data_IF_965862680134
#
_entry.id   IF_965862680134
#
_cell.length_a   1.000
_cell.length_b   1.000
_cell.length_c   1.000
_cell.angle_alpha   90.00
_cell.angle_beta   90.00
_cell.angle_gamma   90.00
#
_symmetry.space_group_name_H-M   'P 1'
#
loop_
_entity.id
_entity.type
_entity.pdbx_description
1 polymer ?
#
# COMPACT_ATOMS: atom_id res chain seq x y z
N UNK A 1 0.92 -30.00 15.78
CA UNK A 1 0.93 -29.33 14.90
C UNK A 1 0.98 -27.94 15.25
N UNK A 2 1.49 -27.18 15.29
CA UNK A 2 1.30 -25.50 15.91
C UNK A 2 2.22 -24.84 14.51
N UNK A 3 1.41 -24.01 13.42
CA UNK A 3 1.28 -23.53 12.70
C UNK A 3 1.86 -22.13 13.03
N UNK A 4 3.23 -21.69 13.66
CA UNK A 4 3.80 -20.51 13.68
C UNK A 4 3.16 -19.09 12.85
N UNK A 5 2.21 -18.48 13.26
CA UNK A 5 1.69 -17.67 12.37
C UNK A 5 2.85 -16.41 12.93
N UNK A 6 3.55 -15.90 11.79
CA UNK A 6 4.56 -14.58 11.52
C UNK A 6 3.56 -13.20 11.49
N UNK A 7 4.05 -12.48 12.61
CA UNK A 7 3.51 -11.28 12.60
C UNK A 7 3.06 -10.35 11.74
N UNK A 8 1.68 -10.22 11.42
CA UNK A 8 1.80 -9.11 9.88
C UNK A 8 2.05 -7.76 9.85
N UNK A 9 3.10 -7.58 10.89
CA UNK A 9 3.82 -6.02 10.64
C UNK A 9 5.04 -6.43 10.44
N UNK A 10 5.98 -7.38 10.25
CA UNK A 10 7.06 -7.56 10.28
C UNK A 10 7.72 -6.82 8.90
N UNK A 11 7.90 -5.75 8.39
CA UNK A 11 9.24 -5.37 7.81
C UNK A 11 9.71 -6.70 6.79
N UNK A 12 9.59 -7.55 5.64
CA UNK A 12 10.45 -8.50 5.62
C UNK A 12 11.87 -8.55 5.69
N UNK A 13 12.41 -9.23 6.34
CA UNK A 13 13.77 -9.79 7.35
C UNK A 13 15.00 -8.91 6.29
N UNK A 14 15.57 -8.59 6.88
CA UNK A 14 16.41 -7.89 6.02
C UNK A 14 17.14 -9.16 5.03
N UNK A 15 17.33 -8.83 4.18
CA UNK A 15 17.75 -9.95 2.83
C UNK A 15 19.49 -9.91 2.70
N UNK A 16 20.25 -9.07 3.93
CA UNK A 16 21.75 -8.35 3.66
C UNK A 16 22.26 -9.52 3.42
N UNK A 17 22.19 -11.20 3.61
CA UNK A 17 22.80 -11.88 3.47
C UNK A 17 22.88 -12.81 1.55
N UNK A 18 22.18 -12.46 1.08
CA UNK A 18 21.66 -12.88 -0.52
C UNK A 18 22.19 -10.97 -1.12
N UNK A 19 23.15 -11.24 -2.24
CA UNK A 19 23.34 -10.02 -2.74
C UNK A 19 22.94 -9.79 -3.91
N UNK A 20 21.96 -10.90 -4.63
CA UNK A 20 20.90 -11.19 -5.68
C UNK A 20 19.89 -10.23 -5.09
N UNK A 21 19.02 -11.20 -3.65
CA UNK A 21 17.92 -10.76 -3.44
C UNK A 21 18.13 -9.06 -3.16
N UNK A 22 19.36 -8.51 -2.15
CA UNK A 22 19.29 -6.81 -1.89
C UNK A 22 19.34 -6.14 -2.87
N UNK A 23 19.90 -6.75 -4.28
CA UNK A 23 20.00 -5.57 -5.67
C UNK A 23 18.24 -6.31 -6.04
N UNK A 24 17.69 -7.19 -5.92
CA UNK A 24 16.24 -7.14 -6.39
C UNK A 24 15.59 -5.95 -5.83
N UNK A 25 15.50 -5.83 -4.15
CA UNK A 25 14.78 -5.29 -3.41
C UNK A 25 15.01 -3.69 -3.83
N UNK A 26 16.59 -3.15 -4.12
CA UNK A 26 17.06 -1.95 -4.21
C UNK A 26 16.16 -1.30 -6.07
N UNK A 27 16.29 -2.27 -6.68
CA UNK A 27 15.18 -2.55 -8.09
C UNK A 27 13.62 -1.67 -7.82
N UNK A 28 13.30 -2.77 -7.05
CA UNK A 28 12.08 -2.48 -6.80
C UNK A 28 11.35 -1.56 -5.96
N UNK A 29 12.76 -1.12 -5.48
CA UNK A 29 12.26 0.35 -4.36
C UNK A 29 11.58 1.61 -5.46
N UNK A 30 12.35 1.15 -6.96
CA UNK A 30 12.41 2.80 -7.28
C UNK A 30 10.72 2.36 -8.36
N UNK A 31 9.80 1.40 -7.91
CA UNK A 31 9.02 0.80 -8.91
C UNK A 31 7.68 2.03 -8.69
N UNK A 32 7.50 3.09 -9.39
CA UNK A 32 6.23 3.59 -8.55
C UNK A 32 4.90 3.20 -8.73
N UNK A 33 3.95 3.39 -8.17
CA UNK A 33 2.68 3.46 -8.31
C UNK A 33 2.17 3.82 -9.71
N UNK A 34 1.31 3.24 -10.58
CA UNK A 34 0.96 4.19 -11.23
C UNK A 34 -0.63 4.78 -11.59
N UNK A 35 -1.05 5.17 -10.00
CA UNK A 35 -2.38 5.71 -9.83
C UNK A 35 -1.45 7.05 -8.66
N UNK A 36 -0.42 6.49 -8.35
CA UNK A 36 0.73 7.74 -7.47
C UNK A 36 1.50 7.37 -7.61
N UNK A 37 2.54 8.16 -9.01
CA UNK A 37 3.46 8.00 -9.48
C UNK A 37 4.54 8.69 -8.30
N UNK A 38 4.49 9.67 -7.43
CA UNK A 38 5.24 10.22 -6.06
C UNK A 38 5.59 9.18 -5.30
N UNK A 39 4.66 7.56 -4.88
CA UNK A 39 4.87 6.92 -3.94
C UNK A 39 5.37 5.65 -4.66
N UNK A 40 6.11 4.49 -4.10
CA UNK A 40 6.44 3.46 -4.90
C UNK A 40 5.38 2.22 -3.98
N UNK A 41 5.85 1.00 -5.03
CA UNK A 41 4.87 0.23 -4.52
C UNK A 41 5.29 -0.33 -3.25
N UNK A 42 6.61 -0.28 -2.51
CA UNK A 42 7.39 -0.57 -1.32
C UNK A 42 7.06 0.58 -0.21
N UNK A 43 6.66 1.51 -0.58
CA UNK A 43 6.39 2.60 0.54
C UNK A 43 4.38 2.59 0.22
N UNK A 44 4.28 1.90 -0.27
CA UNK A 44 2.73 1.34 0.08
C UNK A 44 2.45 0.19 0.67
N UNK A 45 3.39 -0.60 1.03
CA UNK A 45 3.44 -2.34 0.91
C UNK A 45 2.89 -2.88 0.11
N UNK A 46 2.64 -2.49 -0.92
CA UNK A 46 2.09 -3.52 -2.26
C UNK A 46 3.12 -4.58 -2.56
N UNK A 47 4.52 -4.03 -2.52
CA UNK A 47 5.70 -5.81 -2.44
C UNK A 47 5.52 -6.14 -0.98
N UNK A 48 5.62 -7.28 -0.94
CA UNK A 48 5.33 -7.77 0.24
C UNK A 48 6.60 -8.86 0.76
N UNK A 49 7.43 -9.64 -0.43
CA UNK A 49 8.20 -10.30 -0.20
C UNK A 49 9.11 -10.44 -1.81
N UNK A 50 10.22 -10.58 -1.46
CA UNK A 50 11.34 -11.45 -2.55
C UNK A 50 11.88 -12.29 -2.14
N UNK A 51 11.93 -13.82 -2.49
CA UNK A 51 12.42 -14.81 -2.26
C UNK A 51 13.07 -15.06 -3.24
N UNK A 52 14.19 -16.39 -3.53
CA UNK A 52 14.66 -16.95 -4.27
C UNK A 52 13.71 -18.41 -4.31
N UNK A 53 12.91 -18.94 -5.80
CA UNK A 53 12.82 -20.71 -5.75
C UNK A 53 13.75 -21.77 -5.78
N UNK A 54 13.66 -22.48 -5.28
CA UNK A 54 14.66 -23.94 -5.74
C UNK A 54 15.20 -24.08 -7.15
N UNK A 55 14.41 -23.47 -8.04
CA UNK A 55 14.67 -23.86 -9.08
C UNK A 55 15.51 -22.33 -9.86
N UNK A 56 15.86 -21.29 -9.16
CA UNK A 56 16.80 -20.33 -8.67
C UNK A 56 16.10 -19.21 -9.63
N UNK A 57 15.14 -19.16 -9.68
CA UNK A 57 14.27 -17.95 -10.09
C UNK A 57 14.23 -16.99 -9.17
N UNK A 58 13.60 -15.97 -9.33
CA UNK A 58 13.28 -14.76 -8.40
C UNK A 58 11.74 -14.86 -8.33
N UNK A 59 11.47 -14.74 -6.85
CA UNK A 59 9.84 -15.21 -6.83
C UNK A 59 9.47 -13.69 -5.82
N UNK A 60 8.36 -12.25 -6.81
CA UNK A 60 7.92 -11.34 -6.02
C UNK A 60 6.78 -11.56 -5.68
N UNK A 61 6.34 -11.35 -4.57
CA UNK A 61 4.91 -11.40 -3.60
C UNK A 61 4.33 -10.23 -4.11
N UNK A 62 3.34 -9.68 -4.17
CA UNK A 62 3.04 -8.40 -4.35
C UNK A 62 0.89 -8.75 -3.70
N UNK A 63 0.55 -8.09 -2.96
CA UNK A 63 -0.56 -8.07 -2.71
C UNK A 63 -1.47 -6.35 -2.95
N UNK A 64 -2.39 -6.28 -3.50
CA UNK A 64 -3.61 -5.24 -4.24
C UNK A 64 -3.84 -4.18 -2.51
N UNK A 65 -3.77 -3.50 -2.97
CA UNK A 65 -4.46 -2.22 -2.29
C UNK A 65 -6.31 -2.68 -1.34
N UNK A 66 -6.90 -3.17 -2.80
CA UNK A 66 -7.95 -3.78 -2.61
C UNK A 66 -7.99 -4.92 -3.54
N UNK A 67 -8.98 -6.26 -3.42
CA UNK A 67 -9.03 -7.66 -3.91
C UNK A 67 -9.49 -7.12 -5.29
N UNK A 68 -9.89 -5.91 -6.22
CA UNK A 68 -10.54 -5.58 -7.51
C UNK A 68 -8.95 -4.66 -8.48
N UNK A 69 -8.18 -4.68 -7.46
CA UNK A 69 -7.73 -3.64 -8.53
C UNK A 69 -6.76 -3.71 -9.91
N UNK A 70 -7.52 -2.79 -10.58
CA UNK A 70 -7.16 -2.86 -12.11
C UNK A 70 -5.73 -2.56 -12.35
N UNK A 71 -4.83 -1.71 -11.54
CA UNK A 71 -3.71 -1.18 -11.51
C UNK A 71 -2.69 -2.66 -11.36
N UNK A 72 -2.93 -4.21 -10.88
CA UNK A 72 -2.16 -5.14 -10.61
C UNK A 72 -1.33 -5.64 -11.52
N UNK A 73 -2.06 -5.55 -13.21
CA UNK A 73 -1.49 -6.02 -13.90
C UNK A 73 -0.26 -4.82 -14.51
N UNK A 74 -0.58 -4.05 -14.42
CA UNK A 74 0.45 -2.60 -14.68
C UNK A 74 1.46 -2.71 -13.71
N UNK A 75 1.17 -3.07 -12.65
CA UNK A 75 2.59 -3.09 -11.36
C UNK A 75 3.15 -4.13 -12.11
N UNK A 76 2.49 -5.83 -12.21
CA UNK A 76 3.38 -6.71 -12.98
C UNK A 76 4.46 -6.27 -13.87
N UNK A 77 3.78 -5.54 -14.89
CA UNK A 77 4.44 -5.17 -15.52
C UNK A 77 5.81 -4.30 -15.79
N UNK A 78 5.76 -3.43 -14.92
CA UNK A 78 6.40 -2.73 -14.29
C UNK A 78 7.67 -3.39 -13.31
N UNK A 79 6.83 -4.17 -12.44
CA UNK A 79 8.07 -4.93 -12.03
C UNK A 79 8.81 -6.23 -13.12
N UNK A 80 8.40 -6.66 -14.07
CA UNK A 80 9.07 -7.09 -14.35
C UNK A 80 10.06 -6.83 -15.63
N UNK A 81 9.75 -5.40 -16.35
CA UNK A 81 10.71 -4.68 -16.91
C UNK A 81 11.69 -4.24 -15.92
N UNK A 82 11.68 -3.39 -14.57
CA UNK A 82 12.81 -3.19 -14.13
C UNK A 82 13.23 -4.17 -13.76
N UNK A 83 13.16 -5.25 -13.41
CA UNK A 83 13.54 -6.64 -13.07
C UNK A 83 14.66 -6.93 -14.30
N UNK A 84 14.14 -6.91 -15.71
CA UNK A 84 14.94 -7.05 -16.76
C UNK A 84 15.79 -6.04 -17.17
N UNK A 85 15.39 -4.46 -17.05
CA UNK A 85 16.60 -3.59 -16.75
C UNK A 85 17.91 -3.58 -16.50
N UNK A 86 17.34 -4.10 -15.21
CA UNK A 86 18.41 -4.49 -13.98
C UNK A 86 19.35 -5.55 -14.30
N UNK A 87 19.31 -6.59 -15.30
CA UNK A 87 20.32 -7.77 -16.15
C UNK A 87 20.04 -9.07 -14.88
N UNK A 88 18.42 -8.91 -14.06
CA UNK A 88 18.36 -10.11 -12.75
C UNK A 88 17.60 -11.18 -13.49
N UNK A 89 18.10 -12.48 -12.73
CA UNK A 89 17.67 -13.96 -13.17
C UNK A 89 16.12 -13.46 -13.46
N UNK A 90 15.94 -14.53 -14.49
CA UNK A 90 14.14 -15.04 -14.96
C UNK A 90 12.96 -14.77 -13.11
N UNK A 91 12.31 -14.63 -13.61
CA UNK A 91 11.49 -13.95 -12.07
C UNK A 91 9.60 -14.80 -12.74
N UNK A 92 9.12 -14.65 -11.06
CA UNK A 92 7.90 -15.13 -10.94
C UNK A 92 7.10 -14.16 -10.32
N UNK A 93 5.86 -13.66 -10.60
CA UNK A 93 5.04 -12.72 -9.92
C UNK A 93 3.81 -12.98 -9.31
N UNK A 94 3.98 -13.26 -7.83
CA UNK A 94 2.61 -14.16 -7.19
C UNK A 94 2.08 -12.80 -6.35
N UNK A 95 0.80 -12.82 -6.84
CA UNK A 95 -0.75 -12.14 -6.23
C UNK A 95 -1.05 -12.71 -4.88
N UNK A 96 -0.72 -12.53 -4.07
CA UNK A 96 -1.29 -12.92 -2.63
C UNK A 96 -2.54 -11.63 -2.29
N UNK A 97 -3.39 -12.71 -1.72
CA UNK A 97 -5.02 -12.15 -0.90
C UNK A 97 -4.56 -11.98 0.63
N UNK A 98 -3.88 -12.68 1.31
CA UNK A 98 -4.01 -13.00 2.50
C UNK A 98 -2.32 -13.37 2.73
N UNK A 99 -2.06 -12.25 4.07
CA UNK A 99 -3.02 -11.46 4.24
C UNK A 99 -3.18 -10.27 3.92
N UNK A 100 -4.41 -9.52 4.24
CA UNK A 100 -5.54 -8.56 3.57
C UNK A 100 -4.62 -7.31 3.79
N UNK A 101 -4.56 -6.36 2.70
CA UNK A 101 -3.47 -5.46 2.81
C UNK A 101 -4.58 -3.95 3.22
N UNK A 102 -3.48 -3.44 4.74
CA UNK A 102 -3.60 -2.80 5.90
C UNK A 102 -3.06 -1.50 5.02
N UNK A 103 -3.58 -0.48 5.51
CA UNK A 103 -3.29 0.94 5.35
C UNK A 103 -1.97 0.97 6.64
N UNK A 104 -1.95 0.40 7.45
CA UNK A 104 -1.24 0.37 8.33
C UNK A 104 0.56 0.30 7.68
N UNK A 105 0.39 -0.80 6.77
CA UNK A 105 2.06 -0.63 5.70
C UNK A 105 2.35 0.42 5.17
N UNK A 106 1.64 1.24 4.98
CA UNK A 106 2.13 2.86 4.50
C UNK A 106 3.41 3.49 5.24
N UNK A 107 4.19 3.26 4.98
CA UNK A 107 5.49 4.68 5.26
C UNK A 107 4.95 5.97 5.99
N UNK A 108 5.51 6.59 7.03
CA UNK A 108 5.62 7.85 7.25
C UNK A 108 6.09 8.87 6.30
N UNK A 109 6.94 8.19 5.39
CA UNK A 109 7.72 9.35 4.24
C UNK A 109 6.43 8.81 3.21
N UNK A 110 5.51 8.04 2.68
CA UNK A 110 4.92 7.94 1.99
C UNK A 110 3.71 8.81 1.98
N UNK A 111 3.12 8.77 3.75
CA UNK A 111 2.18 9.46 4.20
C UNK A 111 1.99 11.17 3.83
N UNK A 112 3.56 11.44 4.14
CA UNK A 112 4.01 12.89 3.62
C UNK A 112 4.05 13.29 2.40
N UNK A 113 4.61 12.18 1.28
CA UNK A 113 4.58 12.71 -0.11
C UNK A 113 3.21 12.72 -0.36
N UNK A 114 2.21 11.85 0.36
CA UNK A 114 0.77 11.55 -0.57
C UNK A 114 0.20 13.10 -0.10
N UNK A 115 0.17 13.94 0.98
CA UNK A 115 0.22 15.01 1.40
C UNK A 115 0.54 16.04 0.67
N UNK A 116 1.58 16.03 0.41
CA UNK A 116 2.44 16.64 -0.62
C UNK A 116 1.65 16.93 -2.00
N UNK A 117 1.68 15.83 -2.99
CA UNK A 117 0.49 15.23 -3.67
C UNK A 117 -0.52 16.25 -3.76
N UNK A 118 -1.25 15.80 -2.79
CA UNK A 118 -2.96 16.82 -2.27
C UNK A 118 -3.90 15.70 -2.30
N UNK A 119 -2.95 14.53 -2.07
CA UNK A 119 -3.37 13.32 -1.82
C UNK A 119 -3.45 13.53 -0.10
N UNK A 120 -5.30 13.44 0.83
CA UNK A 120 -4.80 13.27 2.43
C UNK A 120 -4.97 11.66 2.50
N UNK A 121 -3.66 11.11 3.20
CA UNK A 121 -3.86 9.98 3.61
C UNK A 121 -4.45 9.24 4.24
N UNK A 122 -4.55 8.37 4.64
CA UNK A 122 -5.52 7.57 5.57
C UNK A 122 -5.63 7.76 7.25
N UNK A 123 -6.56 8.03 7.66
CA UNK A 123 -6.09 8.46 9.06
C UNK A 123 -7.01 7.12 9.99
N UNK A 124 -6.18 6.61 10.86
CA UNK A 124 -6.70 5.86 12.34
C UNK A 124 -5.22 4.42 11.85
N UNK A 125 -5.31 4.10 12.79
CA UNK A 125 -4.98 2.39 12.73
C UNK A 125 -5.75 1.16 12.23
N UNK A 126 -5.82 0.62 11.23
CA UNK A 126 -6.70 -0.44 11.01
C UNK A 126 -6.12 -1.51 11.45
N UNK A 127 -5.40 -2.14 11.60
CA UNK A 127 -4.67 -2.98 12.11
C UNK A 127 -3.84 -3.01 13.74
N UNK A 128 -5.14 -2.90 14.68
CA UNK A 128 -5.62 -3.10 16.10
C UNK A 128 -4.69 -4.77 16.22
N UNK A 129 -3.95 -4.99 16.95
CA UNK A 129 -2.73 -6.20 17.37
C UNK A 129 -3.24 -6.31 18.86
N UNK A 130 -4.64 -5.71 19.60
CA UNK A 130 -5.22 -6.21 20.49
C UNK A 130 -6.49 -7.21 20.60
N UNK A 131 -6.37 -8.33 20.95
CA UNK A 131 -7.34 -9.28 21.00
C UNK A 131 -8.75 -8.05 21.53
N UNK A 132 -9.30 -7.54 20.81
CA UNK A 132 -10.57 -6.90 20.68
C UNK A 132 -11.61 -7.85 20.89
N UNK A 133 -12.25 -8.32 21.76
CA UNK A 133 -13.79 -8.42 21.41
C UNK A 133 -14.71 -8.25 20.30
N UNK A 134 -14.87 -9.09 19.60
CA UNK A 134 -15.32 -8.79 18.64
C UNK A 134 -16.95 -8.36 18.77
N UNK A 135 -17.16 -7.34 19.00
CA UNK A 135 -18.68 -6.73 19.46
C UNK A 135 -19.09 -6.29 17.69
N UNK A 136 -19.57 -7.14 17.07
CA UNK A 136 -20.74 -6.73 15.97
C UNK A 136 -21.26 -5.33 16.56
N UNK A 137 -20.95 -4.69 16.08
CA UNK A 137 -22.03 -3.09 16.43
C UNK A 137 -22.72 -3.21 14.89
N UNK A 138 -23.81 -3.06 14.96
CA UNK A 138 -24.83 -3.05 14.00
C UNK A 138 -25.06 -1.23 13.30
N UNK A 139 -24.15 -0.68 14.12
CA UNK A 139 -24.48 1.10 13.86
C UNK A 139 -22.44 1.45 12.99
N UNK A 140 -22.51 1.98 11.92
CA UNK A 140 -20.96 2.27 11.25
C UNK A 140 -20.67 3.12 12.75
N UNK A 141 -19.37 2.93 12.63
CA UNK A 141 -18.25 3.75 13.60
C UNK A 141 -18.03 4.85 12.61
N UNK A 142 -18.10 6.26 13.17
CA UNK A 142 -18.22 7.08 12.60
C UNK A 142 -16.25 7.25 12.63
N UNK A 143 -16.14 7.04 10.82
CA UNK A 143 -14.77 6.97 10.22
C UNK A 143 -13.89 8.93 10.81
N UNK A 144 -13.01 9.11 11.26
CA UNK A 144 -12.74 10.48 11.35
C UNK A 144 -12.18 10.92 9.62
N UNK A 145 -13.15 12.25 9.47
CA UNK A 145 -12.57 13.39 8.51
C UNK A 145 -11.27 13.08 8.30
N UNK A 146 -10.48 13.35 7.46
CA UNK A 146 -8.95 13.53 7.05
C UNK A 146 -8.95 15.12 6.97
N UNK A 147 -7.90 15.55 7.61
CA UNK A 147 -7.52 16.99 7.39
C UNK A 147 -7.02 17.04 5.73
N UNK A 148 -7.66 18.75 5.17
CA UNK A 148 -7.30 18.70 4.17
C UNK A 148 -6.01 19.30 3.54
N UNK A 149 -5.00 18.51 2.78
CA UNK A 149 -3.65 18.23 2.50
C UNK A 149 -3.00 19.94 2.30
N UNK A 150 -4.12 20.53 2.08
CA UNK A 150 -3.42 22.09 1.38
C UNK A 150 -3.56 22.94 2.54
N UNK A 151 -5.02 23.17 3.73
CA UNK A 151 -4.52 24.28 4.43
C UNK A 151 -4.33 23.43 5.72
N UNK A 152 -4.80 22.14 5.67
CA UNK A 152 -4.56 21.27 7.35
C UNK A 152 -6.30 21.49 7.84
N UNK A 153 -7.10 22.11 7.01
CA UNK A 153 -8.40 22.23 8.27
C UNK A 153 -8.66 20.60 8.46
N UNK A 154 -9.77 20.55 9.39
CA UNK A 154 -10.32 18.93 9.93
C UNK A 154 -11.70 19.89 9.21
N UNK A 155 -12.06 20.40 8.71
CA UNK A 155 -13.30 20.72 8.30
C UNK A 155 -13.63 20.09 6.66
N UNK A 156 -13.44 18.83 6.79
CA UNK A 156 -13.82 18.54 5.24
C UNK A 156 -15.09 17.80 5.06
N UNK A 157 -15.61 17.53 3.98
CA UNK A 157 -16.99 17.14 3.86
C UNK A 157 -16.72 16.03 2.77
N UNK A 158 -16.91 14.24 2.43
CA UNK A 158 -17.14 13.76 1.47
C UNK A 158 -18.25 13.90 0.47
N UNK A 159 -17.48 14.28 -0.73
CA UNK A 159 -18.51 14.18 -2.04
C UNK A 159 -18.72 13.13 -2.87
N UNK A 160 -18.13 12.14 -2.87
CA UNK A 160 -18.46 10.40 -3.74
C UNK A 160 -17.42 9.78 -2.54
N UNK A 161 -18.01 8.87 -2.69
CA UNK A 161 -17.23 7.23 -2.37
C UNK A 161 -16.35 7.02 -2.84
N UNK A 162 -16.02 6.76 -4.44
CA UNK A 162 -14.58 6.71 -5.24
C UNK A 162 -14.88 8.20 -5.70
N UNK A 163 -13.21 8.12 -6.36
CA UNK A 163 -13.09 9.20 -6.79
C UNK A 163 -12.00 8.69 -7.84
N UNK A 164 -11.08 9.24 -8.75
CA UNK A 164 -9.95 8.70 -9.40
C UNK A 164 -9.89 7.33 -9.95
N UNK A 165 -9.70 6.77 -8.04
CA UNK A 165 -9.65 4.90 -8.40
C UNK A 165 -10.34 5.02 -7.75
N UNK A 166 -10.75 3.34 -7.45
CA UNK A 166 -11.93 2.89 -5.83
C UNK A 166 -11.53 2.49 -4.76
N UNK A 167 -9.94 3.16 -4.66
CA UNK A 167 -9.12 2.90 -3.25
C UNK A 167 -9.12 4.00 -2.70
N UNK A 168 -9.69 5.17 -3.44
CA UNK A 168 -9.61 6.76 -3.25
C UNK A 168 -11.36 7.65 -2.89
N UNK A 169 -11.59 8.11 -2.14
CA UNK A 169 -12.50 8.77 -2.33
C UNK A 169 -12.53 10.20 -2.07
N UNK A 170 -13.69 11.05 -2.76
CA UNK A 170 -13.34 12.44 -3.26
C UNK A 170 -14.25 13.30 -2.28
N UNK A 171 -13.07 14.86 -1.83
CA UNK A 171 -13.24 15.24 -0.66
C UNK A 171 -13.37 16.71 -0.89
N UNK A 172 -14.05 17.60 -0.37
CA UNK A 172 -13.87 19.23 -0.09
C UNK A 172 -13.68 19.72 1.50
N UNK A 173 -12.18 20.35 1.24
CA UNK A 173 -12.56 21.45 2.12
C UNK A 173 -13.23 22.55 2.66
N UNK A 174 -13.95 22.75 3.59
CA UNK A 174 -14.76 23.94 3.82
C UNK A 174 -14.00 25.28 3.68
N UNK A 175 -13.15 25.31 4.38
CA UNK A 175 -12.21 26.26 4.37
C UNK A 175 -12.12 27.10 3.48
N UNK A 176 -10.96 25.99 2.58
CA UNK A 176 -10.15 26.50 1.30
C UNK A 176 -11.28 26.26 0.27
N UNK A 177 -12.19 25.39 -0.12
CA UNK A 177 -13.34 24.94 -1.02
C UNK A 177 -12.23 23.93 -1.92
N UNK A 178 -11.50 23.95 -1.83
CA UNK A 178 -10.73 22.91 -2.48
C UNK A 178 -11.69 21.56 -2.78
N UNK A 179 -11.68 20.84 -3.40
CA UNK A 179 -11.14 19.14 -3.98
C UNK A 179 -9.90 18.47 -3.73
N UNK A 180 -10.10 17.15 -2.62
CA UNK A 180 -8.72 16.69 -2.72
C UNK A 180 -9.55 15.31 -2.75
N UNK A 181 -8.64 14.14 -2.78
CA UNK A 181 -8.21 13.18 -2.97
C UNK A 181 -7.99 12.98 -1.31
N UNK A 182 -9.21 11.31 -1.05
CA UNK A 182 -8.34 11.23 0.07
C UNK A 182 -8.41 9.75 -0.13
N UNK A 183 -7.16 8.85 0.63
CA UNK A 183 -6.95 6.94 0.31
C UNK A 183 -7.66 6.58 1.64
N UNK A 184 -8.58 5.58 0.91
CA UNK A 184 -9.77 4.92 2.16
C UNK A 184 -9.07 3.86 3.09
N UNK A 185 -9.27 4.14 4.17
CA UNK A 185 -8.52 3.36 5.61
C UNK A 185 -9.55 1.47 4.96
N UNK A 186 -8.06 0.87 4.57
CA UNK A 186 -8.18 -0.17 4.47
C UNK A 186 -7.56 -1.52 5.57
#
# INVERSE_FOLDING_TARGET
MSVQTAPANAVPPAHHDDPLLARAWDVLEAVPDPEIPVVSIRELGILRDVRRADDGQLEVVITPTYSGCPAMSQIAEDIAAALQAADLPPHRIETVLAPAWTTDWITQEARDKLRAYGIAPPVGQCGSTAPRENVVRFVPRPVAAPACPRCGSARTERLAQFASTACKALYRCVDCREPFDYFKPY
#
